data_IF_796428317258
#
_entry.id   IF_796428317258
#
_cell.length_a   1.000
_cell.length_b   1.000
_cell.length_c   1.000
_cell.angle_alpha   90.00
_cell.angle_beta   90.00
_cell.angle_gamma   90.00
#
_symmetry.space_group_name_H-M   'P 1'
#
loop_
_entity.id
_entity.type
_entity.pdbx_description
1 polymer ?
#
# COMPACT_ATOMS: atom_id res chain seq x y z
N UNK A 1 22.30 -4.23 -9.00
CA UNK A 1 20.42 -3.65 -8.65
C UNK A 1 20.15 -4.78 -10.53
N UNK A 2 19.16 -5.58 -10.23
CA UNK A 2 19.23 -6.59 -11.02
C UNK A 2 17.91 -6.36 -12.00
N UNK A 3 16.58 -6.22 -11.49
CA UNK A 3 15.92 -5.51 -12.13
C UNK A 3 15.28 -4.50 -12.71
N UNK A 4 14.74 -4.21 -13.47
CA UNK A 4 13.98 -2.82 -13.66
C UNK A 4 12.69 -2.32 -13.68
N UNK A 5 11.92 -1.69 -12.65
CA UNK A 5 10.66 -1.45 -12.83
C UNK A 5 9.96 0.16 -13.53
N UNK A 6 9.32 -0.02 -14.30
CA UNK A 6 8.73 1.60 -14.60
C UNK A 6 7.66 2.07 -14.00
N UNK A 7 7.55 3.02 -13.62
CA UNK A 7 6.28 4.06 -13.15
C UNK A 7 5.47 4.12 -13.97
N UNK A 8 4.06 3.86 -14.06
CA UNK A 8 3.07 4.69 -15.04
C UNK A 8 3.53 6.18 -15.13
N UNK A 9 3.96 6.92 -14.61
CA UNK A 9 4.54 8.13 -14.85
C UNK A 9 6.32 8.17 -15.56
N UNK A 10 6.88 7.39 -15.71
CA UNK A 10 7.76 6.92 -16.66
C UNK A 10 9.23 6.55 -16.34
N UNK A 11 9.55 6.99 -14.74
CA UNK A 11 10.58 6.64 -13.89
C UNK A 11 10.86 5.15 -14.01
N UNK A 12 12.22 4.80 -13.68
CA UNK A 12 12.87 3.58 -14.11
C UNK A 12 13.39 3.34 -12.61
N UNK A 13 13.04 2.66 -11.87
CA UNK A 13 13.97 2.21 -10.46
C UNK A 13 14.58 0.36 -10.97
N UNK A 14 15.54 0.37 -10.01
CA UNK A 14 16.55 -0.24 -9.96
C UNK A 14 16.50 -1.30 -8.58
N UNK A 15 15.80 -2.38 -9.14
CA UNK A 15 15.77 -3.35 -7.51
C UNK A 15 16.72 -4.10 -7.75
N UNK A 16 17.75 -4.78 -6.45
CA UNK A 16 18.04 -6.15 -6.58
C UNK A 16 17.35 -6.95 -5.95
N UNK A 17 17.28 -8.04 -6.95
CA UNK A 17 16.31 -9.23 -6.79
C UNK A 17 16.44 -9.87 -5.49
N UNK A 18 17.39 -9.92 -4.97
CA UNK A 18 17.67 -10.81 -3.70
C UNK A 18 16.93 -10.14 -2.55
N UNK A 19 16.56 -8.61 -3.04
CA UNK A 19 15.67 -8.03 -1.48
C UNK A 19 14.12 -7.86 -1.61
N UNK A 20 13.69 -7.86 -3.29
CA UNK A 20 12.35 -8.32 -3.88
C UNK A 20 11.87 -9.27 -3.36
N UNK A 21 13.05 -10.34 -3.68
CA UNK A 21 12.64 -12.40 -3.04
C UNK A 21 12.19 -11.98 -1.78
N UNK A 22 13.15 -11.22 -1.18
CA UNK A 22 13.05 -11.26 0.74
C UNK A 22 11.65 -10.79 1.11
N UNK A 23 11.42 -9.68 0.40
CA UNK A 23 10.37 -8.60 1.00
C UNK A 23 9.22 -8.85 0.27
N UNK A 24 8.77 -9.07 -1.19
CA UNK A 24 7.80 -9.10 -1.56
C UNK A 24 7.52 -10.71 -2.23
N UNK A 25 5.86 -10.91 -2.13
CA UNK A 25 5.51 -12.02 -2.75
C UNK A 25 5.10 -11.70 -4.31
N UNK A 26 4.34 -10.30 -4.62
CA UNK A 26 3.67 -10.25 -5.61
C UNK A 26 4.56 -9.77 -6.61
N UNK A 27 5.62 -8.86 -6.33
CA UNK A 27 6.41 -8.37 -7.89
C UNK A 27 7.80 -9.91 -7.76
N UNK A 28 8.03 -11.08 -6.55
CA UNK A 28 8.81 -11.72 -7.51
C UNK A 28 9.15 -12.55 -8.62
N UNK A 29 10.21 -11.67 -9.65
CA UNK A 29 9.75 -12.17 -10.78
C UNK A 29 10.07 -13.99 -10.65
N UNK A 30 9.28 -14.65 -11.73
CA UNK A 30 9.84 -15.77 -11.57
C UNK A 30 11.39 -16.12 -12.18
N UNK A 31 11.68 -16.95 -11.49
CA UNK A 31 13.35 -17.14 -12.50
C UNK A 31 13.73 -17.90 -13.62
N UNK A 32 12.17 -17.79 -14.88
CA UNK A 32 12.38 -17.63 -15.43
C UNK A 32 12.24 -16.99 -16.36
N UNK A 33 11.56 -15.66 -15.76
CA UNK A 33 11.90 -14.24 -16.27
C UNK A 33 13.16 -13.31 -16.13
N UNK A 34 14.57 -14.23 -17.01
CA UNK A 34 15.39 -13.38 -16.73
C UNK A 34 15.80 -13.28 -18.11
N UNK A 35 16.08 -11.83 -18.18
CA UNK A 35 16.70 -10.83 -19.20
C UNK A 35 15.92 -10.75 -19.95
N UNK A 36 15.64 -9.90 -20.29
CA UNK A 36 15.91 -8.55 -21.48
C UNK A 36 16.09 -6.80 -20.62
N UNK A 37 16.65 -6.27 -21.43
CA UNK A 37 16.89 -4.93 -20.70
C UNK A 37 15.40 -3.85 -20.38
N UNK A 38 14.16 -4.82 -20.93
CA UNK A 38 13.13 -4.45 -20.74
C UNK A 38 12.63 -3.97 -19.38
N UNK A 39 12.35 -2.89 -19.02
CA UNK A 39 11.38 -2.57 -17.36
C UNK A 39 10.36 -3.33 -17.03
N UNK A 40 10.09 -3.73 -16.15
CA UNK A 40 8.37 -4.79 -16.07
C UNK A 40 7.48 -2.64 -15.40
N UNK A 41 6.57 -2.50 -16.32
CA UNK A 41 5.89 -2.28 -15.80
C UNK A 41 5.10 -2.22 -14.63
N UNK A 42 4.82 -1.23 -13.70
CA UNK A 42 3.26 -0.62 -12.58
C UNK A 42 2.94 0.17 -12.91
N UNK A 43 1.81 -0.13 -12.27
CA UNK A 43 0.23 1.15 -12.30
C UNK A 43 0.88 2.39 -11.84
N UNK A 44 1.18 2.12 -10.44
CA UNK A 44 1.41 3.44 -9.86
C UNK A 44 2.72 4.21 -10.22
N UNK A 45 2.48 5.54 -9.35
CA UNK A 45 3.45 6.61 -9.96
C UNK A 45 4.54 6.41 -9.18
N UNK A 46 5.56 7.19 -9.65
CA UNK A 46 6.99 7.45 -9.11
C UNK A 46 6.86 7.63 -7.84
N UNK A 47 6.41 8.53 -6.97
CA UNK A 47 6.33 8.81 -5.53
C UNK A 47 5.43 7.65 -4.89
N UNK A 48 4.59 7.19 -5.40
CA UNK A 48 4.26 5.68 -4.66
C UNK A 48 5.51 4.67 -4.52
N UNK A 49 5.93 4.60 -6.01
CA UNK A 49 6.84 3.29 -5.86
C UNK A 49 8.27 4.01 -5.18
N UNK A 50 8.69 4.87 -4.86
CA UNK A 50 9.29 5.58 -4.36
C UNK A 50 9.23 5.57 -2.53
N UNK A 51 7.98 5.52 -2.09
CA UNK A 51 7.88 4.68 -0.60
C UNK A 51 8.07 3.20 -0.46
N UNK A 52 7.29 2.46 -1.42
CA UNK A 52 6.87 1.14 -1.40
C UNK A 52 8.39 0.43 -1.45
N UNK A 53 8.89 0.98 -2.31
CA UNK A 53 10.80 -0.12 -2.50
C UNK A 53 11.16 0.55 -1.62
N UNK A 54 11.26 1.73 -0.41
CA UNK A 54 11.85 1.48 0.63
C UNK A 54 11.63 0.56 1.38
N UNK A 55 10.99 -0.23 1.36
CA UNK A 55 10.20 -1.43 2.21
C UNK A 55 10.97 -2.60 1.88
N UNK A 56 11.57 -2.27 0.64
CA UNK A 56 12.19 -3.27 -0.15
C UNK A 56 13.57 -3.48 -0.17
N UNK A 57 14.13 -2.45 -0.72
CA UNK A 57 15.89 -1.89 -0.38
C UNK A 57 15.92 -0.71 0.57
N UNK A 58 16.83 -1.45 1.19
CA UNK A 58 17.64 -0.18 2.36
C UNK A 58 18.19 0.97 1.74
N UNK A 59 18.35 1.96 1.59
CA UNK A 59 18.99 2.98 1.35
C UNK A 59 20.28 2.93 1.03
N UNK A 60 20.98 2.75 0.07
CA UNK A 60 22.00 3.17 -0.35
C UNK A 60 23.16 3.83 0.75
N UNK A 61 22.71 4.92 0.95
CA UNK A 61 23.35 6.08 1.67
C UNK A 61 22.81 6.65 3.15
N UNK A 62 24.05 6.54 4.01
CA UNK A 62 23.58 6.32 5.52
C UNK A 62 22.86 5.79 6.69
N UNK A 63 23.56 4.59 6.78
CA UNK A 63 23.37 4.06 7.91
C UNK A 63 21.62 3.96 8.40
N UNK A 64 20.93 4.19 8.08
CA UNK A 64 19.62 3.83 8.96
C UNK A 64 18.85 2.67 8.08
N UNK A 65 19.30 1.29 8.15
CA UNK A 65 18.70 0.09 8.01
C UNK A 65 17.41 0.38 8.74
N UNK A 66 16.65 1.13 8.67
CA UNK A 66 15.38 1.71 9.42
C UNK A 66 13.90 1.49 8.28
N UNK A 67 13.12 0.58 8.24
CA UNK A 67 11.41 0.63 7.70
C UNK A 67 11.26 2.23 7.56
N UNK A 68 10.89 2.87 6.53
CA UNK A 68 10.09 4.37 6.24
C UNK A 68 9.14 4.48 7.11
N UNK A 69 9.60 5.63 7.96
CA UNK A 69 8.51 6.37 8.30
C UNK A 69 7.00 6.76 7.71
N UNK A 70 5.83 6.01 7.69
CA UNK A 70 4.80 6.87 6.97
C UNK A 70 3.61 7.31 7.84
N UNK A 71 4.14 8.31 9.01
CA UNK A 71 3.32 9.20 9.83
C UNK A 71 3.07 10.60 9.03
N UNK A 72 4.11 10.99 8.59
CA UNK A 72 4.12 12.16 8.15
C UNK A 72 3.20 12.10 6.50
N UNK A 73 2.50 11.64 5.80
CA UNK A 73 2.48 11.02 4.66
C UNK A 73 1.14 11.42 4.57
N UNK A 74 0.46 12.48 3.58
CA UNK A 74 -0.53 12.85 3.26
C UNK A 74 -1.47 11.52 2.80
N UNK A 75 -2.56 11.82 3.34
CA UNK A 75 -3.83 10.76 3.09
C UNK A 75 -3.86 10.22 1.86
N UNK A 76 -3.62 10.47 1.06
CA UNK A 76 -3.96 10.57 -0.59
C UNK A 76 -2.97 9.73 -0.86
N UNK A 77 -1.36 9.78 -0.30
CA UNK A 77 0.03 9.58 -0.36
C UNK A 77 -0.24 8.09 -0.03
N UNK A 78 -0.84 7.97 1.64
CA UNK A 78 -0.76 6.83 2.83
C UNK A 78 -1.76 5.57 2.30
N UNK A 79 -3.18 6.02 2.13
CA UNK A 79 -3.72 5.46 1.07
C UNK A 79 -3.56 4.09 -0.31
N UNK A 80 -2.57 5.35 -1.14
CA UNK A 80 -2.01 4.32 -2.04
C UNK A 80 -0.85 3.74 -2.06
N UNK A 81 0.03 4.24 -1.46
CA UNK A 81 1.05 3.31 -0.77
C UNK A 81 0.18 2.13 -0.12
N UNK A 82 -0.50 1.71 0.56
CA UNK A 82 -1.36 0.82 1.16
C UNK A 82 -1.38 0.04 0.20
N UNK A 83 -2.48 0.19 -0.63
CA UNK A 83 -3.26 -0.34 -1.85
C UNK A 83 -1.81 -0.88 -2.58
N UNK A 84 -0.84 -0.72 -2.85
CA UNK A 84 0.05 -1.07 -3.64
C UNK A 84 0.82 -1.93 -3.05
N UNK A 85 1.21 -1.92 -1.32
CA UNK A 85 1.38 -2.57 -0.97
C UNK A 85 0.74 -4.18 -0.53
N UNK A 86 -0.36 -4.03 -0.68
CA UNK A 86 -1.04 -5.29 -0.64
C UNK A 86 -1.25 -6.14 -1.96
N UNK A 87 -1.64 -4.54 -3.23
CA UNK A 87 -1.47 -5.81 -4.51
C UNK A 87 0.08 -6.45 -4.57
N UNK A 88 1.61 -5.84 -4.79
CA UNK A 88 2.76 -6.33 -4.67
C UNK A 88 2.72 -7.68 -3.27
N UNK A 89 2.02 -7.51 -2.89
CA UNK A 89 2.51 -8.58 -0.95
C UNK A 89 3.64 -7.63 -0.88
N UNK A 90 4.11 -6.57 -0.33
CA UNK A 90 5.25 -5.92 0.40
C UNK A 90 5.01 -6.02 1.94
N UNK A 91 5.47 -7.19 2.50
CA UNK A 91 4.96 -7.69 3.73
C UNK A 91 5.59 -6.50 5.03
N UNK A 92 6.83 -5.76 4.99
CA UNK A 92 6.97 -4.82 5.70
C UNK A 92 5.72 -3.60 5.45
N UNK A 93 5.68 -3.22 4.33
CA UNK A 93 4.34 -1.90 4.21
C UNK A 93 3.13 -2.53 4.71
N UNK A 94 2.68 -3.88 4.31
CA UNK A 94 0.85 -4.49 4.56
C UNK A 94 1.09 -4.09 6.24
N UNK A 95 2.02 -4.69 6.94
CA UNK A 95 2.08 -4.49 8.35
C UNK A 95 2.18 -2.96 8.81
N UNK A 96 3.02 -2.32 8.32
CA UNK A 96 3.07 -0.93 8.74
C UNK A 96 2.11 -0.67 8.21
N UNK A 97 1.45 -0.22 7.26
CA UNK A 97 0.26 0.77 7.19
C UNK A 97 -0.97 0.01 7.55
N UNK A 98 -1.28 -1.18 7.80
CA UNK A 98 -2.52 -1.91 8.93
C UNK A 98 -2.15 -1.58 10.21
N UNK A 99 -1.67 -1.30 10.89
CA UNK A 99 -1.45 -1.07 11.96
C UNK A 99 -1.17 0.64 12.29
N UNK A 100 -0.79 1.23 11.29
CA UNK A 100 -0.99 2.81 11.05
C UNK A 100 -2.41 3.59 10.95
N UNK A 101 -3.15 2.31 10.25
CA UNK A 101 -4.88 2.35 9.95
C UNK A 101 -5.24 2.75 11.32
N UNK A 102 -4.96 2.03 12.59
CA UNK A 102 -5.71 2.50 13.96
C UNK A 102 -5.27 3.73 14.34
N UNK A 103 -4.56 4.62 13.75
CA UNK A 103 -4.60 5.98 14.34
C UNK A 103 -4.71 6.83 13.32
N UNK A 104 -5.43 6.59 12.30
CA UNK A 104 -6.03 7.08 11.03
C UNK A 104 -7.70 7.12 10.58
N UNK A 105 -8.24 5.78 11.49
CA UNK A 105 -9.58 5.76 11.49
C UNK A 105 -10.67 6.71 11.88
N UNK A 106 -10.04 7.16 13.38
CA UNK A 106 -11.08 8.43 13.64
C UNK A 106 -10.81 9.77 12.69
N UNK A 107 -9.97 9.86 11.95
CA UNK A 107 -9.78 11.09 11.38
C UNK A 107 -10.23 10.33 9.61
N UNK A 108 -10.52 9.24 9.16
CA UNK A 108 -10.38 8.76 7.91
C UNK A 108 -11.40 7.39 7.88
N UNK A 109 -12.40 7.14 8.64
CA UNK A 109 -13.02 5.89 8.64
C UNK A 109 -13.36 5.43 7.51
N UNK A 110 -13.54 6.22 6.68
CA UNK A 110 -14.52 5.52 5.55
C UNK A 110 -13.24 5.22 4.68
N UNK A 111 -12.24 5.61 4.19
CA UNK A 111 -10.78 4.96 3.78
C UNK A 111 -10.31 3.89 4.56
N UNK A 112 -9.97 4.23 5.67
CA UNK A 112 -10.13 2.62 6.83
C UNK A 112 -10.68 1.51 6.16
N UNK A 113 -11.95 1.74 5.85
CA UNK A 113 -13.63 0.89 6.21
C UNK A 113 -13.19 0.71 4.31
N UNK A 114 -12.50 1.06 3.42
CA UNK A 114 -12.55 0.44 2.18
C UNK A 114 -11.37 -0.03 1.87
N UNK A 115 -10.37 0.04 2.61
CA UNK A 115 -8.74 -0.44 2.44
C UNK A 115 -9.58 -1.90 2.72
N UNK A 116 -9.46 -1.82 4.53
CA UNK A 116 -9.61 -2.79 4.99
C UNK A 116 -10.71 -3.79 5.23
N UNK A 117 -11.85 -3.42 4.15
CA UNK A 117 -12.80 -4.63 4.14
C UNK A 117 -11.98 -5.87 2.56
N UNK A 118 -11.43 -4.93 1.58
CA UNK A 118 -10.83 -5.60 0.40
C UNK A 118 -9.73 -6.42 0.80
N UNK A 119 -9.18 -5.88 1.90
CA UNK A 119 -7.57 -7.06 2.21
C UNK A 119 -7.86 -7.67 3.47
N UNK A 120 -9.30 -7.71 3.80
CA UNK A 120 -9.58 -8.87 4.86
C UNK A 120 -9.05 -8.15 6.29
N UNK A 121 -9.29 -7.46 6.77
CA UNK A 121 -8.59 -7.00 8.08
C UNK A 121 -10.07 -6.95 8.68
N UNK A 122 -10.65 -7.46 9.28
CA UNK A 122 -12.14 -7.48 9.75
C UNK A 122 -11.83 -7.07 11.37
N UNK A 123 -11.29 -6.76 12.07
CA UNK A 123 -10.99 -6.19 13.70
C UNK A 123 -11.00 -4.69 13.09
N UNK A 124 -10.32 -4.29 12.05
CA UNK A 124 -10.31 -2.53 11.46
C UNK A 124 -11.23 -2.54 11.07
N UNK A 125 -12.00 -3.34 9.92
CA UNK A 125 -13.41 -3.59 9.62
C UNK A 125 -14.37 -2.96 10.94
N UNK A 126 -14.27 -3.53 11.61
CA UNK A 126 -15.30 -3.40 12.52
C UNK A 126 -15.17 -1.89 13.31
N UNK A 127 -14.03 -1.35 13.87
CA UNK A 127 -13.59 -0.46 14.60
C UNK A 127 -13.60 0.90 13.77
N UNK A 128 -13.44 0.68 11.89
CA UNK A 128 -13.73 2.04 11.02
C UNK A 128 -15.20 1.85 11.01
N UNK A 129 -15.98 0.80 10.72
CA UNK A 129 -17.49 1.02 10.43
C UNK A 129 -17.96 1.96 11.61
N UNK A 130 -17.87 1.52 13.02
CA UNK A 130 -18.16 1.92 14.25
C UNK A 130 -17.95 3.39 14.07
N UNK A 131 -16.78 4.29 13.48
CA UNK A 131 -16.58 5.72 13.21
C UNK A 131 -17.69 6.48 12.02
N UNK A 132 -17.55 5.73 11.24
CA UNK A 132 -18.91 6.10 10.53
C UNK A 132 -20.35 6.37 10.72
N UNK A 133 -20.57 5.61 11.54
CA UNK A 133 -22.01 6.50 12.13
C UNK A 133 -22.61 7.54 12.57
N UNK A 134 -21.17 8.54 13.23
CA UNK A 134 -21.50 10.00 13.71
C UNK A 134 -21.27 10.77 12.34
N UNK A 135 -20.77 10.14 11.01
CA UNK A 135 -20.87 10.61 9.65
C UNK A 135 -22.22 10.92 8.88
N UNK A 136 -22.45 11.99 8.06
CA UNK A 136 -23.63 11.84 7.09
C UNK A 136 -23.71 10.54 6.61
N UNK A 137 -24.96 10.03 6.24
CA UNK A 137 -25.10 8.87 5.47
C UNK A 137 -24.61 9.18 4.00
N UNK A 138 -25.16 9.93 3.65
CA UNK A 138 -24.89 10.35 2.23
C UNK A 138 -23.01 10.63 1.72
N UNK A 139 -22.67 11.10 2.34
CA UNK A 139 -21.13 11.34 2.44
C UNK A 139 -20.59 10.06 2.78
N UNK A 140 -21.17 9.13 3.76
CA UNK A 140 -20.41 7.32 4.07
C UNK A 140 -20.92 6.78 2.27
N UNK A 141 -22.10 7.23 2.03
CA UNK A 141 -22.36 6.06 0.92
C UNK A 141 -21.31 6.85 -0.31
N UNK A 142 -21.07 7.82 -0.91
CA UNK A 142 -20.47 8.34 -1.56
C UNK A 142 -19.01 8.09 -1.40
N UNK A 143 -18.36 8.23 -0.13
CA UNK A 143 -16.95 7.77 -0.34
C UNK A 143 -16.82 6.07 -0.22
N UNK A 144 -17.69 5.53 0.17
CA UNK A 144 -17.58 3.94 -0.38
C UNK A 144 -17.47 3.31 -1.25
N UNK A 145 -16.57 2.86 -2.12
CA UNK A 145 -15.90 1.85 -2.81
C UNK A 145 -17.14 0.95 -3.56
N UNK A 146 -18.11 0.56 -2.82
CA UNK A 146 -19.37 -0.31 -3.04
C UNK A 146 -20.55 0.52 -2.22
N UNK A 147 -21.38 0.31 -2.74
CA UNK A 147 -22.70 0.92 -1.49
C UNK A 147 -23.32 -0.05 -0.74
N UNK A 148 -23.34 -1.72 -1.14
CA UNK A 148 -23.69 -2.57 -0.34
C UNK A 148 -23.19 -2.89 0.49
N UNK A 149 -21.80 -2.56 0.88
CA UNK A 149 -21.14 -2.55 2.35
C UNK A 149 -21.70 -2.22 3.15
N UNK A 150 -22.75 -0.68 2.86
CA UNK A 150 -23.93 -0.65 4.13
C UNK A 150 -24.62 -1.71 5.06
N UNK A 151 -24.87 -2.40 4.01
CA UNK A 151 -26.25 -3.70 4.44
C UNK A 151 -25.35 -4.48 5.47
N UNK A 152 -23.79 -4.66 5.24
CA UNK A 152 -23.40 -5.51 6.45
C UNK A 152 -23.19 -5.22 7.81
N UNK A 153 -23.84 -3.81 8.00
CA UNK A 153 -23.18 -3.24 9.36
C UNK A 153 -25.27 -2.49 9.69
N UNK A 154 -26.17 -2.35 8.87
CA UNK A 154 -27.28 -2.18 9.58
C UNK A 154 -28.27 -3.23 9.76
#
# INVERSE_FOLDING_TARGET
ADVLFQSSDGPIFKICRRHLQSASAGLAVSDHLVVDDEPVYLQETSEVLEVLFQFIQPPAEGKRFRQPSVRDLEPRMFFAVAEAAEKYIVYGAMNTFSTHMYQMVDKYPVEVLNHCERHGYPDLVDAAASKTISKPLAAVVDGLWHPGLIIRWV
#
